data_IF_026034800130
#
_entry.id   IF_026034800130
#
_cell.length_a   1.000
_cell.length_b   1.000
_cell.length_c   1.000
_cell.angle_alpha   90.00
_cell.angle_beta   90.00
_cell.angle_gamma   90.00
#
_symmetry.space_group_name_H-M   'P 1'
#
loop_
_entity.id
_entity.type
_entity.pdbx_description
1 polymer ?
#
# COMPACT_ATOMS: atom_id res chain seq x y z
N UNK A 1 -19.09 -56.15 64.70
CA UNK A 1 -18.34 -55.94 65.45
C UNK A 1 -17.34 -56.93 65.45
N UNK A 2 -16.40 -56.96 65.07
CA UNK A 2 -15.08 -56.12 64.70
C UNK A 2 -15.68 -55.94 62.94
N UNK A 3 -14.77 -55.74 61.89
CA UNK A 3 -13.47 -55.41 61.74
C UNK A 3 -13.54 -54.48 60.66
N UNK A 4 -11.72 -53.78 60.35
CA UNK A 4 -11.49 -53.32 58.74
C UNK A 4 -10.06 -53.35 58.57
N UNK A 5 -9.66 -53.48 57.60
CA UNK A 5 -8.81 -52.94 56.83
C UNK A 5 -8.11 -52.23 55.80
N UNK A 6 -7.30 -51.77 55.01
CA UNK A 6 -8.00 -50.28 54.54
C UNK A 6 -6.61 -50.19 53.97
N UNK A 7 -6.54 -49.54 52.48
CA UNK A 7 -5.63 -48.43 51.89
C UNK A 7 -4.45 -49.36 51.22
N UNK A 8 -3.41 -48.99 50.75
CA UNK A 8 -3.66 -47.40 49.52
C UNK A 8 -3.72 -48.16 48.13
N UNK A 9 -3.87 -47.62 47.26
CA UNK A 9 -3.59 -47.04 45.89
C UNK A 9 -4.65 -46.25 45.14
N UNK A 10 -3.62 -44.87 44.82
CA UNK A 10 -4.01 -43.45 44.39
C UNK A 10 -3.64 -44.22 42.83
N UNK A 11 -4.47 -43.21 41.75
CA UNK A 11 -4.96 -41.97 41.58
C UNK A 11 -5.90 -42.11 40.83
N UNK A 12 -6.34 -40.81 40.90
CA UNK A 12 -7.96 -40.01 39.85
C UNK A 12 -7.04 -39.11 38.74
N UNK A 13 -7.87 -39.39 37.55
CA UNK A 13 -7.61 -38.42 36.65
C UNK A 13 -9.09 -38.10 35.88
N UNK A 14 -9.30 -36.58 36.15
CA UNK A 14 -10.68 -36.34 35.39
C UNK A 14 -10.14 -36.56 33.79
N UNK A 15 -11.22 -36.85 32.82
CA UNK A 15 -11.52 -36.37 31.42
C UNK A 15 -11.93 -35.38 31.16
N UNK A 16 -11.64 -34.19 31.76
CA UNK A 16 -12.30 -32.77 30.82
C UNK A 16 -12.45 -32.96 29.43
N UNK A 17 -13.70 -33.04 28.82
CA UNK A 17 -14.00 -32.64 27.48
C UNK A 17 -13.40 -31.22 27.10
N UNK A 18 -12.57 -31.50 26.64
CA UNK A 18 -11.67 -30.44 25.76
C UNK A 18 -12.82 -29.44 24.47
N UNK A 19 -13.08 -28.07 25.06
CA UNK A 19 -13.74 -27.36 24.17
C UNK A 19 -13.07 -26.75 23.01
N UNK A 20 -12.62 -27.43 21.67
CA UNK A 20 -11.63 -27.08 20.82
C UNK A 20 -12.60 -26.03 19.61
N UNK A 21 -12.25 -24.67 20.93
CA UNK A 21 -12.56 -23.19 20.00
C UNK A 21 -11.57 -22.66 19.32
N UNK A 22 -11.63 -23.76 17.75
CA UNK A 22 -10.30 -23.53 17.13
C UNK A 22 -11.16 -22.38 16.02
N UNK A 23 -11.02 -21.10 16.21
CA UNK A 23 -10.80 -19.71 15.70
C UNK A 23 -10.20 -19.67 14.66
N UNK A 24 -10.97 -19.09 13.75
CA UNK A 24 -9.71 -19.38 12.41
C UNK A 24 -8.52 -18.05 12.45
N UNK A 25 -7.38 -18.93 12.31
CA UNK A 25 -6.45 -17.96 11.70
C UNK A 25 -6.97 -17.55 10.13
N UNK A 26 -7.37 -16.49 10.34
CA UNK A 26 -7.90 -15.37 8.86
C UNK A 26 -6.48 -15.22 8.24
N UNK A 27 -6.13 -15.99 7.01
CA UNK A 27 -5.05 -15.78 6.15
C UNK A 27 -5.09 -14.08 5.72
N UNK A 28 -4.38 -13.30 6.32
CA UNK A 28 -3.95 -12.36 6.28
C UNK A 28 -3.07 -12.21 4.68
N UNK A 29 -4.12 -11.95 3.69
CA UNK A 29 -3.35 -11.98 2.49
C UNK A 29 -2.27 -10.84 2.14
N UNK A 30 -1.14 -10.37 2.88
CA UNK A 30 -0.34 -9.52 2.89
C UNK A 30 0.24 -9.56 1.10
N UNK A 31 -0.22 -10.49 0.22
CA UNK A 31 0.11 -9.98 -1.13
C UNK A 31 0.46 -8.94 -1.24
N UNK A 32 1.31 -8.64 -2.06
CA UNK A 32 1.52 -6.93 -2.99
C UNK A 32 1.27 -7.58 -4.32
N UNK A 33 -0.13 -6.23 -4.56
CA UNK A 33 -0.73 -6.56 -5.39
C UNK A 33 -0.54 -5.55 -6.53
N UNK A 34 -0.51 -5.77 -7.91
CA UNK A 34 -0.20 -4.97 -9.34
C UNK A 34 -1.48 -4.39 -9.49
N UNK A 35 -2.58 -4.40 -9.12
CA UNK A 35 -3.67 -3.65 -9.37
C UNK A 35 -4.61 -3.38 -8.56
N UNK A 36 -5.41 -2.65 -8.63
CA UNK A 36 -6.67 -1.97 -7.58
C UNK A 36 -7.95 -1.81 -8.40
N UNK A 37 -9.12 -2.90 -7.89
CA UNK A 37 -10.31 -2.90 -8.70
C UNK A 37 -11.41 -1.50 -9.13
N UNK A 38 -10.67 -0.47 -8.68
CA UNK A 38 -11.58 0.84 -8.53
C UNK A 38 -10.81 1.72 -8.70
N UNK A 39 -11.38 3.16 -9.50
CA UNK A 39 -10.48 4.66 -9.25
C UNK A 39 -10.61 4.83 -8.15
N UNK A 40 -9.49 5.84 -7.91
CA UNK A 40 -9.17 6.15 -6.55
C UNK A 40 -8.31 7.46 -6.48
N UNK A 41 -8.45 8.20 -5.92
CA UNK A 41 -7.36 9.76 -5.55
C UNK A 41 -6.37 9.16 -4.46
N UNK A 42 -5.27 9.77 -4.29
CA UNK A 42 -4.27 9.79 -3.54
C UNK A 42 -4.11 10.77 -2.77
N UNK A 43 -4.16 10.93 -1.29
CA UNK A 43 -4.24 12.10 -0.93
C UNK A 43 -2.49 12.17 0.11
N UNK A 44 -1.72 12.61 0.58
CA UNK A 44 -0.74 12.91 1.12
C UNK A 44 -1.44 13.94 2.37
N UNK A 45 -0.92 14.00 3.40
CA UNK A 45 -1.34 15.02 4.47
C UNK A 45 -2.42 15.81 4.41
N UNK A 46 -3.57 15.23 4.24
CA UNK A 46 -4.50 15.66 4.07
C UNK A 46 -4.88 16.45 2.39
N UNK A 47 -3.85 16.46 1.50
CA UNK A 47 -4.65 17.17 -0.04
C UNK A 47 -4.07 16.33 -0.77
N UNK A 48 -4.33 16.42 -2.01
CA UNK A 48 -4.22 15.37 -3.18
C UNK A 48 -3.57 15.28 -3.92
N UNK A 49 -3.04 14.73 -4.71
CA UNK A 49 -1.73 14.62 -5.63
C UNK A 49 -2.19 15.37 -7.23
N UNK A 50 -1.95 16.50 -7.54
CA UNK A 50 -2.66 17.17 -8.48
C UNK A 50 -2.29 16.44 -9.87
N UNK A 51 -3.75 16.55 -10.45
CA UNK A 51 -3.64 16.23 -11.84
C UNK A 51 -2.54 16.94 -12.44
N UNK A 52 -1.59 16.68 -13.57
CA UNK A 52 -1.08 17.47 -14.66
C UNK A 52 -2.05 17.71 -15.64
N UNK A 53 -1.10 18.94 -16.22
CA UNK A 53 -2.28 19.85 -17.47
C UNK A 53 -1.70 18.78 -18.77
N UNK A 54 -2.71 18.11 -19.88
CA UNK A 54 -2.59 17.60 -20.79
C UNK A 54 -1.78 18.82 -21.85
N UNK A 55 -1.35 19.84 -21.63
CA UNK A 55 -0.45 20.25 -22.52
C UNK A 55 0.95 20.17 -21.81
N UNK A 56 1.20 19.97 -20.49
CA UNK A 56 2.10 19.58 -19.80
C UNK A 56 3.34 19.05 -20.48
N UNK A 57 5.07 18.82 -20.23
CA UNK A 57 6.01 18.46 -20.78
C UNK A 57 5.93 17.28 -20.33
N UNK A 58 6.52 15.97 -21.21
CA UNK A 58 6.47 14.53 -21.06
C UNK A 58 6.96 14.22 -20.01
N UNK A 59 7.96 14.53 -19.16
CA UNK A 59 8.54 14.62 -17.60
C UNK A 59 7.93 15.77 -17.05
N UNK A 60 7.01 15.94 -16.11
CA UNK A 60 6.87 16.42 -14.69
C UNK A 60 6.66 16.39 -13.71
N UNK A 61 7.90 16.43 -12.86
CA UNK A 61 7.30 15.92 -11.37
C UNK A 61 5.99 16.44 -10.00
N UNK A 62 5.90 15.31 -10.00
CA UNK A 62 4.41 15.36 -9.28
C UNK A 62 4.19 16.67 -8.14
N UNK A 63 2.83 16.70 -7.61
CA UNK A 63 3.09 18.06 -6.56
C UNK A 63 1.48 17.72 -5.77
N UNK A 64 1.34 18.00 -4.74
CA UNK A 64 0.16 18.24 -3.96
C UNK A 64 -0.59 19.51 -4.87
N UNK A 65 -1.37 19.49 -4.76
CA UNK A 65 -2.55 20.53 -5.56
C UNK A 65 -4.52 20.89 -4.88
N UNK A 66 -4.92 21.29 -6.39
CA UNK A 66 -6.76 21.61 -5.62
C UNK A 66 -7.17 20.78 -6.68
N UNK A 67 -6.95 20.57 -7.77
CA UNK A 67 -7.48 19.66 -8.97
C UNK A 67 -7.09 18.03 -8.54
N UNK A 68 -7.70 16.86 -8.35
CA UNK A 68 -7.21 15.33 -7.95
C UNK A 68 -7.24 15.26 -9.00
N UNK A 69 -5.87 14.30 -8.93
CA UNK A 69 -5.58 12.94 -9.55
C UNK A 69 -6.88 11.78 -9.79
N UNK A 70 -7.79 11.67 -10.65
CA UNK A 70 -8.04 10.10 -10.25
C UNK A 70 -7.22 9.19 -11.05
N UNK A 71 -6.82 8.36 -10.33
CA UNK A 71 -6.10 7.17 -10.62
C UNK A 71 -6.57 5.71 -10.97
N UNK A 72 -6.17 4.90 -12.04
CA UNK A 72 -6.17 3.16 -11.80
C UNK A 72 -4.63 2.86 -11.31
N UNK A 73 -4.83 1.95 -10.83
CA UNK A 73 -3.60 0.82 -10.46
C UNK A 73 -3.95 -0.41 -11.23
N UNK A 74 -3.28 -0.70 -12.28
CA UNK A 74 -3.64 -2.07 -13.74
C UNK A 74 -1.95 -2.17 -13.71
N UNK A 75 -1.64 -4.07 -14.16
CA UNK A 75 -0.60 -4.29 -13.95
C UNK A 75 0.36 -3.82 -13.73
N UNK A 76 0.40 -3.12 -12.80
CA UNK A 76 1.82 -2.37 -12.08
C UNK A 76 1.98 -0.87 -12.33
N UNK A 77 0.97 -0.39 -13.21
CA UNK A 77 0.99 1.11 -13.43
C UNK A 77 0.04 1.82 -13.14
N UNK A 78 0.39 2.88 -12.42
CA UNK A 78 0.05 4.22 -11.79
C UNK A 78 -0.47 5.25 -12.54
N UNK A 79 -2.17 5.00 -13.54
CA UNK A 79 -2.49 6.17 -14.53
C UNK A 79 -3.55 7.20 -14.46
N UNK A 80 -3.31 8.08 -14.92
CA UNK A 80 -4.38 8.95 -14.94
C UNK A 80 -4.44 9.87 -15.99
N UNK A 81 -5.70 9.12 -16.94
CA UNK A 81 -5.68 9.57 -18.49
C UNK A 81 -4.51 9.24 -19.35
N UNK A 82 -3.96 10.11 -20.19
CA UNK A 82 -2.71 9.41 -21.12
C UNK A 82 -1.43 9.65 -20.19
N UNK A 83 -1.66 9.50 -18.66
CA UNK A 83 -0.29 10.40 -18.21
C UNK A 83 -0.10 8.80 -17.15
N UNK A 84 0.98 8.27 -16.88
CA UNK A 84 1.57 7.36 -15.95
C UNK A 84 2.43 8.14 -15.04
N UNK A 85 1.65 7.81 -13.90
CA UNK A 85 2.77 8.05 -12.42
C UNK A 85 3.51 7.16 -11.82
N UNK A 86 5.10 7.50 -11.94
CA UNK A 86 6.10 6.82 -10.97
C UNK A 86 7.31 7.41 -10.69
N UNK A 87 8.03 6.11 -10.25
CA UNK A 87 9.72 6.53 -10.16
C UNK A 87 10.44 6.48 -11.69
N UNK A 88 11.62 6.99 -11.87
CA UNK A 88 12.53 6.79 -13.09
C UNK A 88 13.09 5.42 -12.76
N UNK A 89 13.29 4.41 -13.95
CA UNK A 89 14.31 3.38 -13.45
C UNK A 89 16.10 4.30 -13.73
N UNK A 90 16.12 5.29 -14.00
CA UNK A 90 17.76 5.72 -14.08
C UNK A 90 18.04 6.87 -13.08
N UNK A 91 17.86 6.73 -11.81
CA UNK A 91 17.95 7.36 -10.91
C UNK A 91 19.50 7.59 -10.22
N UNK A 92 20.10 8.39 -9.08
CA UNK A 92 21.51 8.39 -8.79
C UNK A 92 21.35 7.26 -7.53
N UNK A 93 22.10 6.64 -6.97
CA UNK A 93 22.30 5.41 -6.55
C UNK A 93 21.91 5.87 -4.83
N UNK A 94 21.52 6.73 -4.17
CA UNK A 94 21.75 7.61 -2.73
C UNK A 94 20.47 7.07 -2.79
N UNK A 95 20.46 6.98 -0.99
CA UNK A 95 18.90 6.31 -0.37
C UNK A 95 18.36 7.77 0.18
N UNK A 96 18.41 8.26 -0.71
CA UNK A 96 17.35 9.67 -0.80
C UNK A 96 16.23 9.69 -0.84
N UNK A 97 15.13 10.43 -0.73
CA UNK A 97 14.14 10.44 -1.46
C UNK A 97 14.40 10.34 -3.03
N UNK A 98 13.22 10.11 -3.79
CA UNK A 98 13.10 9.47 -5.01
C UNK A 98 11.69 10.92 -5.92
N UNK A 99 12.48 11.84 -6.46
CA UNK A 99 11.16 12.51 -7.32
C UNK A 99 10.37 11.34 -7.87
N UNK A 100 8.58 11.93 -7.63
CA UNK A 100 7.84 10.31 -8.45
C UNK A 100 7.31 11.85 -9.19
N UNK A 101 7.27 11.19 -10.73
CA UNK A 101 6.66 11.88 -11.93
C UNK A 101 5.65 11.51 -12.87
N UNK A 102 5.22 12.37 -13.25
CA UNK A 102 4.09 12.39 -14.44
C UNK A 102 5.00 12.00 -15.93
N UNK A 103 4.43 10.97 -16.56
CA UNK A 103 5.52 10.74 -17.76
C UNK A 103 3.84 10.38 -18.47
N UNK A 104 4.20 10.55 -20.09
CA UNK A 104 3.10 10.40 -21.05
C UNK A 104 3.01 8.72 -21.11
N UNK A 105 1.90 8.35 -21.27
CA UNK A 105 1.52 6.78 -21.49
C UNK A 105 2.33 6.39 -22.70
N UNK A 106 3.76 5.89 -23.18
CA UNK A 106 3.96 5.57 -24.39
C UNK A 106 4.69 4.44 -24.07
N UNK A 107 5.09 3.66 -25.09
CA UNK A 107 5.98 2.65 -25.06
C UNK A 107 7.71 2.82 -25.18
N UNK A 108 7.91 4.28 -25.13
CA UNK A 108 9.02 4.31 -24.16
C UNK A 108 8.91 4.61 -22.82
N UNK A 109 8.44 5.62 -22.19
CA UNK A 109 8.42 5.45 -20.75
C UNK A 109 7.55 4.40 -19.75
N UNK A 110 6.74 3.66 -20.58
CA UNK A 110 6.34 2.44 -19.92
C UNK A 110 7.64 1.53 -20.15
N UNK A 111 8.78 1.58 -20.46
CA UNK A 111 9.93 0.55 -20.20
C UNK A 111 11.07 2.05 -19.24
N UNK A 112 11.07 2.97 -18.91
CA UNK A 112 11.45 3.92 -17.92
C UNK A 112 11.12 4.22 -16.77
N UNK A 113 9.50 3.61 -16.39
CA UNK A 113 8.72 4.06 -15.11
C UNK A 113 8.65 2.79 -14.05
N UNK A 114 9.54 2.65 -13.42
CA UNK A 114 9.18 1.72 -12.55
C UNK A 114 8.06 1.36 -12.14
N UNK A 115 7.48 0.03 -11.30
CA UNK A 115 6.36 -0.60 -11.12
C UNK A 115 5.90 0.60 -9.86
N UNK A 116 4.54 0.40 -10.26
CA UNK A 116 3.81 0.60 -9.10
C UNK A 116 3.11 -0.57 -8.77
N UNK A 117 3.22 -0.32 -7.21
CA UNK A 117 2.37 -1.91 -6.59
C UNK A 117 1.30 -1.07 -5.15
N UNK A 118 0.35 -2.11 -4.85
CA UNK A 118 0.07 -2.29 -3.50
C UNK A 118 -0.03 -2.87 -2.24
N UNK A 119 -0.26 -2.88 -1.47
CA UNK A 119 -0.84 -4.12 -0.36
C UNK A 119 -2.02 -3.35 0.68
N UNK A 120 -3.13 -4.49 0.49
CA UNK A 120 -4.31 -4.13 1.59
C UNK A 120 -3.89 -4.57 2.46
N UNK A 121 -4.34 -3.71 3.47
CA UNK A 121 -4.23 -3.30 4.83
C UNK A 121 -5.84 -3.03 5.58
N UNK A 122 -6.37 -4.12 5.95
CA UNK A 122 -7.94 -4.08 6.07
C UNK A 122 -8.64 -3.41 5.07
N UNK A 123 -9.49 -2.99 4.94
CA UNK A 123 -10.01 -1.84 4.20
C UNK A 123 -9.33 -0.67 3.28
N UNK A 124 -7.97 -0.42 3.44
CA UNK A 124 -7.19 0.30 3.37
C UNK A 124 -6.29 0.02 1.99
N UNK A 125 -5.78 1.08 1.10
CA UNK A 125 -4.72 0.64 0.40
C UNK A 125 -3.17 1.24 0.70
N UNK A 126 -2.08 0.72 0.86
CA UNK A 126 -0.52 1.66 0.86
C UNK A 126 -0.49 1.38 -0.52
N UNK A 127 0.27 2.51 -1.07
CA UNK A 127 0.69 2.30 -2.67
C UNK A 127 2.51 2.24 -2.50
N UNK A 128 3.03 1.60 -3.04
CA UNK A 128 4.33 1.49 -3.04
C UNK A 128 5.03 1.59 -4.06
N UNK A 129 6.20 2.66 -4.78
CA UNK A 129 6.53 3.28 -5.88
C UNK A 129 8.21 2.43 -5.98
N UNK A 130 8.52 1.52 -6.14
CA UNK A 130 9.45 0.95 -5.94
C UNK A 130 9.69 0.32 -4.85
N UNK A 131 8.96 -0.15 -4.31
CA UNK A 131 8.56 -0.89 -2.62
C UNK A 131 9.23 0.74 -1.55
N UNK A 132 9.01 1.44 -1.96
CA UNK A 132 9.17 2.83 -1.02
C UNK A 132 7.46 3.95 -0.91
N UNK A 133 7.25 3.56 0.22
CA UNK A 133 5.86 4.61 0.39
C UNK A 133 6.27 6.05 -0.15
N UNK A 134 4.91 7.16 -0.11
CA UNK A 134 5.36 8.38 -0.59
C UNK A 134 5.67 8.98 0.77
N UNK A 135 5.92 10.18 0.38
CA UNK A 135 6.13 11.65 1.34
C UNK A 135 6.19 12.49 0.65
N UNK A 136 5.73 13.90 1.39
CA UNK A 136 5.96 15.11 0.48
C UNK A 136 7.08 15.76 0.98
N UNK A 137 7.88 16.86 0.57
CA UNK A 137 8.22 18.28 0.77
C UNK A 137 7.80 19.14 1.29
N UNK A 138 8.56 20.28 1.75
CA UNK A 138 7.79 21.47 2.58
C UNK A 138 6.85 22.51 1.08
N UNK A 139 7.87 22.25 0.53
CA UNK A 139 7.49 22.84 -1.13
C UNK A 139 6.18 22.00 -2.07
N UNK A 140 5.55 21.26 -1.12
CA UNK A 140 4.57 20.49 -1.47
C UNK A 140 4.85 19.24 -2.61
N UNK A 141 6.08 19.06 -2.99
CA UNK A 141 6.72 17.90 -4.29
C UNK A 141 6.24 16.63 -3.42
N UNK A 142 5.79 16.04 -4.21
CA UNK A 142 5.41 14.50 -3.69
C UNK A 142 6.69 13.38 -4.68
N UNK A 143 7.33 12.97 -3.63
CA UNK A 143 8.47 12.09 -3.19
C UNK A 143 8.40 10.46 -2.96
N UNK A 144 9.00 9.57 -2.88
CA UNK A 144 8.92 7.90 -2.49
C UNK A 144 9.99 8.20 -1.55
N UNK A 145 9.61 7.96 -0.60
CA UNK A 145 11.01 7.51 0.84
C UNK A 145 11.24 6.45 0.67
N UNK A 146 12.85 6.56 0.66
CA UNK A 146 13.58 4.77 0.49
C UNK A 146 13.73 4.56 1.86
N UNK A 147 13.75 5.19 2.84
CA UNK A 147 13.96 5.05 4.18
C UNK A 147 13.02 4.79 5.01
N UNK A 148 11.57 5.24 4.49
CA UNK A 148 10.53 5.19 5.32
C UNK A 148 10.71 6.09 6.63
N UNK A 149 11.28 6.98 6.82
CA UNK A 149 11.43 7.98 8.10
C UNK A 149 10.19 9.00 7.80
N UNK A 150 9.98 9.51 6.87
CA UNK A 150 9.06 10.75 6.94
C UNK A 150 7.77 10.22 7.73
N UNK A 151 6.64 11.31 8.37
CA UNK A 151 5.40 11.11 8.87
C UNK A 151 3.98 11.35 8.38
N UNK A 152 4.44 11.35 7.01
CA UNK A 152 3.34 12.08 5.56
C UNK A 152 1.99 10.89 5.59
N UNK A 153 0.98 11.28 6.01
CA UNK A 153 -0.17 10.27 6.40
C UNK A 153 -0.61 10.20 4.54
N UNK A 154 -0.30 8.97 3.76
CA UNK A 154 -0.85 8.93 2.52
C UNK A 154 -1.77 7.79 2.92
N UNK A 155 -3.10 8.52 2.03
CA UNK A 155 -4.50 8.14 1.79
C UNK A 155 -4.96 7.53 0.25
N UNK A 156 -5.03 6.61 0.36
CA UNK A 156 -6.08 5.88 -0.91
C UNK A 156 -7.23 5.88 -0.72
N UNK A 157 -8.01 7.03 -1.52
CA UNK A 157 -9.94 7.16 -1.90
C UNK A 157 -10.29 6.80 -2.54
N UNK A 158 -10.97 5.39 -2.47
CA UNK A 158 -11.74 4.82 -3.64
C UNK A 158 -13.02 5.97 -3.78
N UNK A 159 -13.09 5.99 -5.48
CA UNK A 159 -13.94 6.49 -5.64
C UNK A 159 -15.26 5.65 -6.27
N UNK A 160 -16.44 6.09 -5.80
CA UNK A 160 -17.85 4.72 -6.07
C UNK A 160 -17.62 5.03 -7.68
N UNK A 161 -18.51 4.09 -8.07
CA UNK A 161 -18.70 3.96 -9.33
C UNK A 161 -20.12 3.98 -9.23
N UNK A 162 -20.24 5.38 -10.50
CA UNK A 162 -21.82 6.05 -10.77
C UNK A 162 -22.27 5.38 -11.69
#
# INVERSE_FOLDING_TARGET
MPAATVTPGRIALLCLSGLVTLWLLGFFQTGTMDSIPSHFTIEIDGKPIAKVDGGAEDHTEAKLGEEPAIFSLKDSRLQCGDRIMGRNLAENRSFGPKPVSWYKANAENEKRVQAVTAKKEGDAYQLLFANAPLMVTDEGMVMADLMARSKSEVKVILQEEN
#
